data_IF_393266675810
#
_entry.id   IF_393266675810
#
_cell.length_a   1.000
_cell.length_b   1.000
_cell.length_c   1.000
_cell.angle_alpha   90.00
_cell.angle_beta   90.00
_cell.angle_gamma   90.00
#
_symmetry.space_group_name_H-M   'P 1'
#
loop_
_entity.id
_entity.type
_entity.pdbx_description
1 polymer ?
#
# COMPACT_ATOMS: atom_id res chain seq x y z
N UNK A 1 -16.68 19.97 -7.25
CA UNK A 1 -15.52 20.86 -6.79
C UNK A 1 -14.87 20.17 -5.55
N UNK A 2 -14.06 19.67 -5.51
CA UNK A 2 -12.94 19.36 -4.83
C UNK A 2 -12.23 20.70 -4.24
N UNK A 3 -13.16 20.99 -3.01
CA UNK A 3 -12.36 22.15 -2.16
C UNK A 3 -11.25 21.64 -1.07
N UNK A 4 -10.25 22.66 -1.07
CA UNK A 4 -9.09 22.60 0.27
C UNK A 4 -9.61 23.63 1.38
N UNK A 5 -9.75 23.08 2.81
CA UNK A 5 -10.09 23.95 3.84
C UNK A 5 -8.57 24.35 4.85
N UNK A 6 -7.64 25.27 4.24
CA UNK A 6 -6.48 25.05 5.27
C UNK A 6 -6.52 24.88 6.62
N UNK A 7 -5.96 24.01 7.47
CA UNK A 7 -5.60 23.88 8.65
C UNK A 7 -4.08 24.67 9.16
N UNK A 8 -4.19 25.30 10.28
CA UNK A 8 -2.81 26.09 10.57
C UNK A 8 -2.39 25.45 11.58
N UNK A 9 -0.98 25.11 11.70
CA UNK A 9 -0.05 24.29 12.77
C UNK A 9 0.26 25.52 13.72
N UNK A 10 0.34 24.72 14.82
CA UNK A 10 0.84 25.67 16.07
C UNK A 10 2.20 25.98 16.15
N UNK A 11 2.59 25.49 15.20
CA UNK A 11 4.65 25.76 14.81
C UNK A 11 4.58 27.02 13.67
N UNK A 12 3.21 27.28 12.85
CA UNK A 12 3.85 28.07 11.67
C UNK A 12 3.63 29.48 12.50
N UNK A 13 2.04 29.77 13.28
CA UNK A 13 1.74 31.48 13.47
C UNK A 13 1.16 31.27 14.98
N UNK A 14 1.40 32.62 15.79
CA UNK A 14 0.99 33.06 16.71
C UNK A 14 -0.44 32.84 16.93
N UNK A 15 -1.24 33.33 15.63
CA UNK A 15 -2.53 32.96 15.88
C UNK A 15 -3.41 32.10 15.10
N UNK A 16 -2.95 31.10 15.45
CA UNK A 16 -3.20 29.60 15.17
C UNK A 16 -4.42 29.73 15.58
N UNK A 17 -5.29 29.53 16.80
CA UNK A 17 -6.16 29.62 17.43
C UNK A 17 -7.61 30.67 17.15
N UNK A 18 -6.99 31.78 16.76
CA UNK A 18 -8.21 32.35 15.92
C UNK A 18 -8.63 32.06 14.73
N UNK A 19 -7.33 31.73 13.49
CA UNK A 19 -7.89 31.38 12.20
C UNK A 19 -8.31 29.92 12.23
N UNK A 20 -7.82 28.74 13.46
CA UNK A 20 -8.54 27.77 13.35
C UNK A 20 -9.95 28.02 13.67
N UNK A 21 -9.96 28.66 14.68
CA UNK A 21 -12.11 29.08 14.94
C UNK A 21 -12.44 29.27 13.68
N UNK A 22 -12.07 30.16 12.97
CA UNK A 22 -12.55 30.63 11.34
C UNK A 22 -12.93 29.27 10.46
N UNK A 23 -11.50 28.37 10.21
CA UNK A 23 -12.11 27.37 9.53
C UNK A 23 -12.82 26.25 10.27
N UNK A 24 -13.58 26.09 11.57
CA UNK A 24 -14.63 25.25 12.39
C UNK A 24 -15.64 25.80 11.71
N UNK A 25 -15.86 27.34 11.76
CA UNK A 25 -16.95 28.26 11.08
C UNK A 25 -17.78 27.86 9.47
N UNK A 26 -16.23 27.50 8.66
CA UNK A 26 -15.83 27.24 7.62
C UNK A 26 -17.04 25.56 7.28
N UNK A 27 -16.12 24.82 7.78
CA UNK A 27 -16.76 23.39 8.14
C UNK A 27 -17.81 23.16 8.20
N UNK A 28 -18.40 24.12 9.57
CA UNK A 28 -19.92 24.21 10.05
C UNK A 28 -20.98 24.28 8.70
N UNK A 29 -20.63 25.24 7.96
CA UNK A 29 -21.25 26.15 7.09
C UNK A 29 -21.42 24.46 5.96
N UNK A 30 -20.48 23.93 5.77
CA UNK A 30 -19.97 22.67 4.64
C UNK A 30 -21.10 21.49 5.08
N UNK A 31 -21.28 21.02 6.30
CA UNK A 31 -21.80 20.40 6.81
C UNK A 31 -23.53 20.48 6.69
N UNK A 32 -23.99 21.75 7.54
CA UNK A 32 -25.08 22.26 7.12
C UNK A 32 -25.63 22.22 5.70
N UNK A 33 -24.90 22.10 4.69
CA UNK A 33 -25.05 22.22 3.17
C UNK A 33 -25.35 20.50 2.57
N UNK A 34 -25.03 19.78 3.51
CA UNK A 34 -24.75 18.18 3.34
C UNK A 34 -23.78 18.06 2.67
N UNK A 35 -22.73 18.95 3.05
CA UNK A 35 -21.30 18.64 2.19
C UNK A 35 -20.65 17.71 2.97
N UNK A 36 -19.45 17.09 2.44
CA UNK A 36 -18.50 16.12 3.16
C UNK A 36 -16.88 16.55 3.28
N UNK A 37 -16.12 16.19 4.49
CA UNK A 37 -15.33 16.76 4.52
C UNK A 37 -14.64 15.56 5.23
N UNK A 38 -13.23 15.26 3.97
CA UNK A 38 -11.70 14.26 4.24
C UNK A 38 -10.92 14.87 5.17
N UNK A 39 -10.31 14.17 6.70
CA UNK A 39 -9.64 14.49 7.31
C UNK A 39 -8.48 13.15 7.22
N UNK A 40 -7.60 13.54 7.29
CA UNK A 40 -6.26 13.11 8.41
C UNK A 40 -5.57 13.42 9.76
N UNK A 41 -6.56 12.35 10.24
CA UNK A 41 -6.37 13.01 12.06
C UNK A 41 -5.34 13.15 12.94
N UNK A 42 -4.10 12.41 12.35
CA UNK A 42 -2.65 12.43 12.53
C UNK A 42 -1.80 13.53 12.64
N UNK A 43 -2.16 14.40 11.61
CA UNK A 43 -1.25 15.91 11.25
C UNK A 43 0.26 15.12 10.92
N UNK A 44 0.53 14.01 9.94
CA UNK A 44 2.00 13.67 9.67
C UNK A 44 1.80 12.50 9.17
N UNK A 45 2.89 12.06 8.79
CA UNK A 45 2.71 10.46 8.24
C UNK A 45 3.06 9.48 9.64
N UNK A 46 2.21 8.56 9.42
CA UNK A 46 2.72 7.55 10.52
C UNK A 46 3.44 6.50 10.14
N UNK A 47 4.27 6.30 10.61
CA UNK A 47 5.32 5.39 11.07
C UNK A 47 4.98 4.07 10.32
N UNK A 48 5.82 2.88 9.70
CA UNK A 48 5.60 1.83 9.03
C UNK A 48 5.02 1.12 10.60
N UNK A 49 3.60 0.17 10.21
CA UNK A 49 3.08 -0.48 10.99
C UNK A 49 2.15 -0.61 12.26
N UNK A 50 2.36 1.19 12.50
CA UNK A 50 2.24 1.80 13.53
C UNK A 50 1.01 3.02 13.41
N UNK A 51 -0.01 3.07 13.86
CA UNK A 51 -0.94 4.27 13.78
C UNK A 51 -0.68 5.23 14.99
N UNK A 52 -0.45 6.55 14.26
CA UNK A 52 0.10 7.55 14.72
C UNK A 52 -1.20 8.49 15.81
N UNK A 53 -1.37 8.73 17.22
CA UNK A 53 -2.57 9.39 17.80
C UNK A 53 -3.11 10.57 17.32
N UNK A 54 -4.29 10.17 17.31
CA UNK A 54 -5.29 11.30 16.76
C UNK A 54 -5.52 12.79 17.47
N UNK A 55 -5.56 13.90 16.37
CA UNK A 55 -5.40 15.34 17.07
C UNK A 55 -7.37 15.18 17.04
N UNK A 56 -7.35 16.12 18.10
CA UNK A 56 -8.79 16.19 19.16
C UNK A 56 -9.64 16.83 17.41
N UNK A 57 -9.16 17.79 17.10
CA UNK A 57 -10.00 18.61 15.90
C UNK A 57 -10.58 17.97 15.11
N UNK A 58 -11.19 16.88 14.71
CA UNK A 58 -12.83 16.05 13.73
C UNK A 58 -13.46 16.01 14.85
N UNK A 59 -13.06 15.62 15.75
CA UNK A 59 -14.32 15.26 16.85
C UNK A 59 -14.68 16.49 17.56
N UNK A 60 -13.68 17.81 17.89
CA UNK A 60 -14.48 19.10 17.87
C UNK A 60 -15.18 19.65 16.78
N UNK A 61 -14.92 19.16 16.09
CA UNK A 61 -15.35 20.17 14.32
C UNK A 61 -17.10 19.01 14.76
N UNK A 62 -17.38 17.77 14.25
CA UNK A 62 -18.34 17.11 14.10
C UNK A 62 -19.24 17.33 15.08
N UNK A 63 -18.70 17.34 16.47
CA UNK A 63 -19.74 17.96 17.61
C UNK A 63 -19.89 18.95 17.71
N UNK A 64 -19.41 20.16 17.55
CA UNK A 64 -19.56 21.45 17.43
C UNK A 64 -20.97 22.03 16.03
N UNK A 65 -20.62 21.21 15.48
CA UNK A 65 -21.62 21.13 13.94
C UNK A 65 -22.82 20.70 14.76
N UNK A 66 -22.91 19.57 15.01
CA UNK A 66 -24.24 18.99 15.91
C UNK A 66 -24.33 19.92 16.75
N UNK A 67 -24.06 20.19 17.98
CA UNK A 67 -23.94 21.32 18.72
C UNK A 67 -25.05 22.11 17.85
N UNK A 68 -24.50 23.25 17.10
CA UNK A 68 -25.47 24.57 16.13
C UNK A 68 -26.56 24.28 15.97
N UNK A 69 -27.02 22.13 15.58
CA UNK A 69 -28.03 21.89 14.74
C UNK A 69 -28.77 21.36 16.10
N UNK A 70 -28.63 21.51 17.13
CA UNK A 70 -29.21 20.61 18.14
C UNK A 70 -29.46 19.25 18.33
N UNK A 71 -28.19 19.18 17.51
CA UNK A 71 -27.43 17.56 17.11
C UNK A 71 -28.99 16.80 16.34
N UNK A 72 -29.59 17.34 15.88
CA UNK A 72 -30.28 16.61 14.48
C UNK A 72 -29.68 16.80 12.82
N UNK A 73 -28.31 17.36 13.15
CA UNK A 73 -27.71 17.26 11.75
C UNK A 73 -27.51 15.65 10.98
N UNK A 74 -27.49 14.60 12.12
CA UNK A 74 -27.34 13.50 11.59
C UNK A 74 -25.87 13.46 10.77
N UNK A 75 -25.15 13.44 11.53
CA UNK A 75 -23.38 13.50 11.24
C UNK A 75 -22.66 12.30 11.61
N UNK A 76 -22.24 11.89 10.27
CA UNK A 76 -21.69 10.36 10.49
C UNK A 76 -20.26 10.57 9.83
N UNK A 77 -19.60 9.98 10.52
CA UNK A 77 -17.95 9.62 10.66
C UNK A 77 -17.86 8.49 10.34
N UNK A 78 -17.26 8.17 9.24
CA UNK A 78 -16.69 6.86 8.56
C UNK A 78 -14.86 6.66 8.40
N UNK A 79 -14.68 6.18 9.51
CA UNK A 79 -13.53 5.73 10.00
C UNK A 79 -12.56 5.13 8.31
N UNK A 80 -11.73 5.48 7.98
CA UNK A 80 -11.31 4.85 6.38
C UNK A 80 -9.68 4.91 6.46
N UNK A 81 -9.41 3.15 6.68
CA UNK A 81 -7.92 3.04 6.60
C UNK A 81 -7.43 2.91 5.35
N UNK A 82 -6.27 3.00 5.08
CA UNK A 82 -5.27 2.96 3.87
C UNK A 82 -4.30 2.18 4.23
N UNK A 83 -4.39 1.21 3.47
CA UNK A 83 -3.22 0.18 3.97
C UNK A 83 -2.17 0.48 2.34
N UNK A 84 -0.62 0.01 2.24
CA UNK A 84 -0.37 0.19 1.04
C UNK A 84 0.56 -1.10 0.77
N UNK A 85 0.48 -1.98 -0.87
CA UNK A 85 1.59 -3.41 -0.20
C UNK A 85 3.14 -2.86 -0.34
N UNK A 86 3.40 -1.50 -1.01
CA UNK A 86 5.02 -1.28 -1.03
C UNK A 86 4.67 0.39 -1.80
N UNK A 87 4.72 0.68 0.03
CA UNK A 87 4.63 2.48 -0.21
C UNK A 87 5.69 3.02 -1.14
N UNK A 88 6.74 2.45 -1.28
CA UNK A 88 8.32 3.11 -2.17
C UNK A 88 8.29 2.60 -3.48
N UNK A 89 7.01 1.64 -3.74
CA UNK A 89 7.49 1.35 -5.02
C UNK A 89 5.92 2.10 -5.43
N UNK A 90 6.64 2.40 -7.19
CA UNK A 90 5.54 3.02 -8.09
C UNK A 90 4.58 1.94 -8.61
N UNK A 91 2.70 2.43 -8.54
CA UNK A 91 2.48 1.48 -9.11
C UNK A 91 2.31 0.24 -8.02
N UNK A 92 2.21 0.98 -6.81
CA UNK A 92 1.65 -0.66 -5.68
C UNK A 92 0.43 -0.22 -5.06
N UNK A 93 -0.20 -1.86 -4.83
CA UNK A 93 -1.84 -1.73 -4.55
C UNK A 93 -1.96 -0.89 -3.37
N UNK A 94 -3.13 -0.40 -2.88
CA UNK A 94 -3.63 0.08 -2.09
C UNK A 94 -4.75 -0.28 -1.72
N UNK A 95 -5.07 -0.89 -0.42
CA UNK A 95 -6.45 -1.41 0.07
C UNK A 95 -6.97 -0.25 1.03
N UNK A 96 -8.22 -0.03 0.71
CA UNK A 96 -9.33 0.87 1.82
C UNK A 96 -9.77 -0.06 2.24
N UNK A 97 -9.92 0.35 3.65
CA UNK A 97 -11.15 -0.26 4.45
C UNK A 97 -12.15 0.81 5.14
N UNK A 98 -13.08 0.49 4.78
CA UNK A 98 -14.25 1.07 5.46
C UNK A 98 -15.02 1.02 6.87
N UNK A 99 -14.63 1.39 7.90
CA UNK A 99 -14.83 1.00 9.53
C UNK A 99 -16.64 0.89 9.51
N UNK A 100 -17.06 0.61 10.65
CA UNK A 100 -18.37 1.11 11.25
C UNK A 100 -18.95 2.56 10.89
N UNK A 101 -19.77 3.20 10.55
CA UNK A 101 -19.67 4.42 10.95
C UNK A 101 -20.16 4.55 12.38
N UNK A 102 -19.50 6.01 12.63
CA UNK A 102 -19.98 6.72 14.04
C UNK A 102 -20.81 7.40 14.06
N UNK A 103 -21.83 7.78 14.56
CA UNK A 103 -22.83 9.07 14.52
C UNK A 103 -21.93 10.36 15.67
N UNK A 104 -22.09 11.60 15.20
CA UNK A 104 -21.63 12.47 16.40
C UNK A 104 -22.42 12.59 17.24
N UNK A 105 -24.18 12.52 16.95
CA UNK A 105 -25.46 12.31 17.59
C UNK A 105 -25.58 11.48 18.65
N UNK A 106 -24.74 10.59 19.12
CA UNK A 106 -24.77 9.14 20.21
C UNK A 106 -23.89 10.09 21.14
N UNK A 107 -22.90 11.61 21.15
CA UNK A 107 -22.36 12.01 21.98
C UNK A 107 -22.77 13.08 22.58
N UNK A 108 -23.92 13.01 22.42
CA UNK A 108 -25.00 14.63 22.51
C UNK A 108 -25.13 14.70 24.13
N UNK A 109 -25.24 13.85 24.54
CA UNK A 109 -25.77 13.49 25.94
C UNK A 109 -24.55 13.91 26.91
N UNK A 110 -23.08 13.19 26.53
CA UNK A 110 -21.78 13.22 27.36
C UNK A 110 -21.30 15.01 27.07
N UNK A 111 -21.42 15.25 25.54
CA UNK A 111 -21.05 17.03 25.38
C UNK A 111 -21.62 17.77 25.94
N UNK A 112 -23.27 17.57 26.12
CA UNK A 112 -23.57 18.89 27.15
C UNK A 112 -23.69 18.76 28.29
N UNK A 113 -23.17 17.85 28.79
CA UNK A 113 -22.71 17.68 30.39
C UNK A 113 -21.38 18.29 30.42
N UNK A 114 -20.18 17.42 29.63
CA UNK A 114 -19.13 17.70 29.39
C UNK A 114 -18.40 17.66 28.16
N UNK A 115 -17.75 18.74 27.27
CA UNK A 115 -18.06 18.82 26.29
C UNK A 115 -15.78 18.22 26.24
N UNK A 116 -15.64 18.53 26.63
CA UNK A 116 -14.26 17.84 26.96
C UNK A 116 -14.01 16.75 27.30
N UNK A 117 -14.65 16.08 27.36
CA UNK A 117 -14.53 14.20 27.87
C UNK A 117 -15.08 14.01 26.60
N UNK A 118 -16.68 14.35 26.30
CA UNK A 118 -16.99 13.94 25.09
C UNK A 118 -16.09 13.87 23.58
N UNK A 119 -15.36 14.92 23.59
CA UNK A 119 -14.21 15.23 22.55
C UNK A 119 -13.29 13.90 22.85
N UNK A 120 -12.64 13.83 23.86
CA UNK A 120 -12.15 12.85 24.14
C UNK A 120 -12.49 11.39 23.94
N UNK A 121 -13.95 11.27 23.99
CA UNK A 121 -14.11 9.65 24.06
C UNK A 121 -14.34 9.40 22.76
N UNK A 122 -15.06 10.30 22.23
CA UNK A 122 -15.39 10.28 20.30
C UNK A 122 -13.66 10.18 19.73
N UNK A 123 -12.59 10.65 20.25
CA UNK A 123 -11.72 10.45 19.62
C UNK A 123 -11.10 9.29 20.09
N UNK A 124 -10.99 8.87 21.27
CA UNK A 124 -11.12 7.48 21.41
C UNK A 124 -11.06 6.40 20.91
N UNK A 125 -12.97 6.37 20.68
CA UNK A 125 -13.38 5.68 19.55
C UNK A 125 -12.85 5.58 18.10
N UNK A 126 -12.85 7.16 17.61
CA UNK A 126 -12.39 6.90 16.66
C UNK A 126 -10.87 6.08 16.02
N UNK A 127 -10.10 6.79 17.12
CA UNK A 127 -9.03 5.91 16.97
C UNK A 127 -8.93 4.49 17.07
N UNK A 128 -9.72 3.80 18.07
CA UNK A 128 -9.98 2.43 18.16
C UNK A 128 -11.01 1.63 16.92
N UNK A 129 -11.07 2.49 16.30
CA UNK A 129 -12.13 2.06 14.61
C UNK A 129 -10.99 2.05 13.68
N UNK A 130 -9.86 2.82 13.65
CA UNK A 130 -9.22 3.00 12.56
C UNK A 130 -8.24 2.22 12.85
N UNK A 131 -7.43 1.58 14.29
CA UNK A 131 -6.59 0.72 14.40
C UNK A 131 -7.31 -0.65 13.80
N UNK A 132 -9.05 -0.80 14.17
CA UNK A 132 -9.09 -2.03 13.68
C UNK A 132 -8.99 -2.14 11.85
N UNK A 133 -8.60 -0.92 11.29
CA UNK A 133 -8.84 -0.72 9.57
C UNK A 133 -7.46 -0.60 9.35
N UNK A 134 -6.36 -0.53 9.99
CA UNK A 134 -4.58 -0.52 9.93
C UNK A 134 -4.48 -1.96 10.44
N UNK A 135 -3.53 -2.08 9.87
CA UNK A 135 -2.81 -3.48 10.00
C UNK A 135 -1.83 -2.74 11.37
N UNK A 136 -2.56 -2.72 12.27
CA UNK A 136 -1.92 -2.08 13.75
C UNK A 136 -1.62 -3.04 14.30
N UNK A 137 -0.61 -3.44 15.11
CA UNK A 137 0.00 -4.48 15.80
C UNK A 137 0.68 -3.83 17.21
N UNK A 138 0.01 -4.48 18.45
CA UNK A 138 0.32 -3.90 19.85
C UNK A 138 1.76 -4.37 20.38
N UNK A 139 1.93 -5.70 19.79
CA UNK A 139 3.38 -6.55 20.07
C UNK A 139 4.40 -6.74 18.73
N UNK A 140 5.32 -6.01 18.40
CA UNK A 140 6.02 -6.01 17.36
C UNK A 140 6.81 -7.85 17.19
N UNK A 141 7.11 -8.58 18.44
CA UNK A 141 7.43 -9.30 18.25
C UNK A 141 6.46 -10.57 17.40
N UNK A 142 5.03 -10.36 18.08
CA UNK A 142 4.00 -11.28 17.41
C UNK A 142 3.90 -11.25 15.99
N UNK A 143 3.56 -9.61 15.49
CA UNK A 143 3.62 -9.55 14.06
C UNK A 143 4.46 -9.89 13.27
N UNK A 144 5.82 -10.10 13.50
CA UNK A 144 7.16 -10.31 12.93
C UNK A 144 7.24 -12.09 12.72
N UNK A 145 6.58 -12.55 13.76
CA UNK A 145 6.57 -13.86 13.78
C UNK A 145 4.90 -14.18 13.02
N UNK A 146 3.98 -13.06 13.10
CA UNK A 146 2.73 -13.23 12.01
C UNK A 146 2.91 -13.57 10.79
N UNK A 147 4.09 -12.23 10.28
CA UNK A 147 4.75 -12.44 8.63
C UNK A 147 5.64 -13.25 8.74
N UNK A 148 6.36 -14.02 9.59
CA UNK A 148 7.10 -15.01 8.83
C UNK A 148 6.06 -16.03 8.82
N UNK A 149 5.13 -16.27 9.63
CA UNK A 149 4.59 -17.56 9.30
C UNK A 149 3.39 -17.41 7.97
N UNK A 150 2.87 -16.35 7.63
CA UNK A 150 2.66 -15.50 6.85
C UNK A 150 2.61 -16.16 5.43
N UNK A 151 4.23 -15.78 5.33
CA UNK A 151 5.32 -16.36 4.43
C UNK A 151 6.04 -18.01 4.29
N UNK A 152 5.61 -18.49 5.19
CA UNK A 152 5.88 -20.13 5.78
C UNK A 152 4.99 -21.13 5.53
N UNK A 153 3.43 -20.67 5.75
CA UNK A 153 2.21 -21.44 5.57
C UNK A 153 1.96 -21.13 3.57
N UNK A 154 2.50 -20.09 3.12
CA UNK A 154 2.03 -19.90 1.80
C UNK A 154 0.51 -19.52 1.95
N UNK A 155 -0.28 -19.57 0.76
CA UNK A 155 -1.79 -18.99 1.06
C UNK A 155 -2.62 -19.94 0.92
N UNK A 156 -2.31 -21.76 1.57
CA UNK A 156 -2.63 -22.58 2.11
C UNK A 156 -3.84 -22.80 3.62
N UNK A 157 -3.31 -21.62 3.46
CA UNK A 157 -5.13 -21.34 4.81
C UNK A 157 -5.99 -21.47 3.39
N UNK A 158 -6.58 -22.40 3.24
CA UNK A 158 -8.18 -22.42 2.46
C UNK A 158 -8.81 -21.37 3.14
N UNK A 159 -9.23 -20.18 2.30
CA UNK A 159 -10.44 -19.22 3.38
C UNK A 159 -10.94 -19.79 4.40
N UNK A 160 -10.70 -19.02 5.87
CA UNK A 160 -10.69 -19.80 7.39
C UNK A 160 -12.11 -19.27 7.11
N UNK A 161 -12.60 -18.65 6.39
CA UNK A 161 -14.30 -18.44 6.05
C UNK A 161 -15.14 -18.57 5.11
N UNK A 162 -15.98 -19.05 4.34
CA UNK A 162 -16.31 -19.07 3.21
C UNK A 162 -16.71 -18.37 2.55
N UNK A 163 -16.51 -17.44 1.49
CA UNK A 163 -16.89 -15.95 0.72
C UNK A 163 -18.22 -16.11 0.50
N UNK A 164 -18.97 -15.33 1.36
CA UNK A 164 -20.19 -14.86 0.79
C UNK A 164 -19.87 -14.23 -0.56
N UNK A 165 -20.62 -14.87 -1.48
CA UNK A 165 -20.76 -14.37 -2.93
C UNK A 165 -20.73 -12.56 -2.86
N UNK A 166 -20.13 -11.84 -3.24
CA UNK A 166 -20.60 -10.46 -3.83
C UNK A 166 -21.55 -10.51 -4.70
N UNK A 167 -22.50 -9.67 -3.92
CA UNK A 167 -23.13 -9.14 -4.82
C UNK A 167 -23.50 -8.98 -6.33
N UNK A 168 -23.54 -9.26 -7.44
CA UNK A 168 -23.39 -8.95 -9.12
C UNK A 168 -23.36 -7.37 -9.30
N UNK A 169 -22.81 -6.80 -8.94
CA UNK A 169 -22.62 -5.15 -9.19
C UNK A 169 -22.86 -5.18 -10.40
N UNK A 170 -23.97 -4.40 -10.72
CA UNK A 170 -24.67 -4.26 -12.25
C UNK A 170 -23.47 -3.42 -12.72
N UNK A 171 -22.95 -4.23 -14.05
CA UNK A 171 -22.60 -4.73 -15.30
C UNK A 171 -22.73 -2.93 -16.00
N UNK A 172 -22.33 -1.91 -15.52
CA UNK A 172 -21.87 -1.11 -16.57
C UNK A 172 -21.14 -0.59 -17.66
N UNK A 173 -22.01 -1.30 -18.56
CA UNK A 173 -20.65 -0.92 -19.99
C UNK A 173 -20.37 -0.11 -20.31
N UNK A 174 -19.06 0.33 -20.82
CA UNK A 174 -19.09 2.04 -21.52
C UNK A 174 -19.33 1.68 -22.68
N UNK A 175 -19.87 2.71 -23.60
CA UNK A 175 -20.74 2.83 -24.65
C UNK A 175 -19.24 3.40 -25.97
N UNK A 176 -18.34 2.61 -26.25
CA UNK A 176 -17.26 3.59 -26.87
C UNK A 176 -16.55 2.78 -27.53
N UNK A 177 -16.15 2.25 -28.85
CA UNK A 177 -15.16 1.76 -29.72
C UNK A 177 -13.69 1.93 -29.89
N UNK A 178 -13.67 3.51 -29.03
CA UNK A 178 -11.72 3.96 -29.03
C UNK A 178 -12.19 3.50 -27.63
N UNK A 179 -12.72 4.13 -26.44
CA UNK A 179 -12.60 3.67 -25.17
C UNK A 179 -12.00 2.05 -25.24
N UNK A 180 -13.32 1.30 -25.62
CA UNK A 180 -12.81 -0.25 -25.24
C UNK A 180 -11.67 -0.56 -25.84
N UNK A 181 -10.99 0.00 -27.31
CA UNK A 181 -9.31 0.03 -28.03
C UNK A 181 -8.48 0.59 -26.68
N UNK A 182 -8.82 1.62 -26.04
CA UNK A 182 -8.03 2.20 -25.30
C UNK A 182 -7.89 1.17 -24.19
N UNK A 183 -9.35 0.70 -23.58
CA UNK A 183 -9.34 -0.37 -22.53
C UNK A 183 -8.65 -1.63 -23.07
N UNK A 184 -8.60 -2.76 -24.16
CA UNK A 184 -7.78 -2.83 -24.39
C UNK A 184 -6.14 -3.17 -24.87
N UNK A 185 -5.84 -1.44 -24.85
CA UNK A 185 -4.29 -0.81 -25.03
C UNK A 185 -4.02 -0.59 -23.52
N UNK A 186 -5.05 -0.92 -22.92
CA UNK A 186 -4.96 -1.22 -21.25
C UNK A 186 -4.54 -2.23 -20.53
N UNK A 187 -5.20 -3.24 -21.13
CA UNK A 187 -5.29 -4.73 -20.60
C UNK A 187 -3.91 -4.89 -20.10
N UNK A 188 -2.57 -4.94 -20.98
CA UNK A 188 -1.54 -5.63 -20.90
C UNK A 188 -1.04 -4.45 -19.29
N UNK A 189 -1.35 -3.79 -19.16
CA UNK A 189 -1.32 -3.05 -17.94
C UNK A 189 -2.17 -3.25 -16.31
N UNK A 190 -3.49 -4.22 -17.03
CA UNK A 190 -4.10 -4.58 -15.34
C UNK A 190 -3.34 -5.82 -15.76
N UNK A 191 -2.80 -5.94 -15.08
CA UNK A 191 -2.59 -7.66 -14.20
C UNK A 191 -3.61 -8.12 -14.04
N UNK A 192 -3.94 -9.24 -14.66
CA UNK A 192 -5.31 -10.20 -14.66
C UNK A 192 -5.43 -10.57 -12.64
N UNK A 193 -6.50 -10.03 -12.43
CA UNK A 193 -7.17 -9.81 -11.29
C UNK A 193 -6.90 -11.39 -10.60
N UNK A 194 -7.23 -12.44 -11.92
CA UNK A 194 -6.90 -13.69 -11.19
C UNK A 194 -5.35 -14.03 -11.60
N UNK A 195 -4.29 -13.18 -12.31
CA UNK A 195 -3.22 -13.61 -12.63
C UNK A 195 -2.42 -13.08 -11.84
N UNK A 196 -2.94 -11.93 -10.94
CA UNK A 196 -2.42 -11.70 -9.17
C UNK A 196 -2.92 -12.96 -8.48
N UNK A 197 -2.20 -14.08 -8.19
CA UNK A 197 -2.71 -15.28 -7.33
C UNK A 197 -2.71 -14.93 -5.47
N UNK A 198 -2.88 -13.73 -5.39
CA UNK A 198 -3.43 -13.13 -3.92
C UNK A 198 -3.68 -11.50 -4.16
N UNK A 199 -5.04 -10.92 -4.14
CA UNK A 199 -5.49 -9.82 -3.51
C UNK A 199 -4.43 -9.46 -2.65
N UNK A 200 -3.88 -8.20 -2.79
CA UNK A 200 -3.44 -7.73 -1.27
C UNK A 200 -4.15 -7.53 -0.23
N UNK A 201 -5.87 -7.54 0.09
CA UNK A 201 -6.53 -7.77 1.12
C UNK A 201 -6.16 -9.28 1.53
N UNK A 202 -6.04 -10.31 0.90
CA UNK A 202 -6.05 -11.75 1.43
C UNK A 202 -4.98 -11.77 2.32
N UNK A 203 -3.62 -11.23 1.68
CA UNK A 203 -2.52 -11.21 2.90
C UNK A 203 -2.60 -10.53 3.79
N UNK A 204 -3.77 -9.20 3.78
CA UNK A 204 -3.51 -8.77 5.00
C UNK A 204 -4.60 -9.50 6.19
N UNK A 205 -5.67 -10.03 5.60
CA UNK A 205 -6.40 -10.40 6.60
C UNK A 205 -5.65 -11.88 7.05
N UNK A 206 -4.73 -12.14 6.21
CA UNK A 206 -4.21 -13.95 6.89
C UNK A 206 -3.04 -13.20 8.00
N UNK A 207 -2.47 -12.28 7.71
CA UNK A 207 -1.60 -12.17 8.81
C UNK A 207 -2.40 -11.26 10.27
N UNK A 208 -3.40 -10.71 9.71
CA UNK A 208 -3.97 -10.33 11.03
C UNK A 208 -4.87 -11.22 11.82
N UNK A 209 -5.51 -12.69 11.40
CA UNK A 209 -5.96 -13.88 11.68
C UNK A 209 -4.35 -14.51 12.62
N UNK A 210 -3.49 -14.59 11.54
CA UNK A 210 -2.49 -15.25 12.96
C UNK A 210 -1.70 -14.44 13.61
N UNK A 211 -2.06 -13.15 13.52
CA UNK A 211 -1.29 -12.02 14.38
C UNK A 211 -2.35 -11.78 15.66
N UNK A 212 -4.01 -12.99 15.37
CA UNK A 212 -4.90 -12.12 16.47
C UNK A 212 -4.61 -14.39 17.41
N UNK A 213 -4.29 -14.72 16.55
CA UNK A 213 -3.90 -16.21 16.82
C UNK A 213 -2.97 -15.97 17.87
N UNK A 214 -1.94 -15.43 17.59
CA UNK A 214 -0.44 -15.52 18.08
C UNK A 214 -0.56 -15.00 19.36
N UNK A 215 -1.39 -13.56 19.20
CA UNK A 215 -1.80 -13.23 20.74
C UNK A 215 -1.91 -13.83 21.83
N UNK A 216 -3.80 -14.57 21.01
CA UNK A 216 -4.32 -15.15 22.18
C UNK A 216 -3.13 -16.00 22.79
N UNK A 217 -2.21 -16.62 22.10
CA UNK A 217 -1.05 -18.07 22.39
C UNK A 217 -0.19 -17.59 23.23
N UNK A 218 0.19 -16.27 22.93
CA UNK A 218 1.33 -15.94 23.50
C UNK A 218 0.42 -15.22 25.05
N UNK A 219 -0.14 -15.05 25.02
CA UNK A 219 -0.94 -14.59 26.55
C UNK A 219 -0.99 -15.45 27.34
N UNK A 220 -1.69 -17.04 26.94
CA UNK A 220 -1.87 -18.16 27.83
C UNK A 220 -0.80 -19.10 27.98
N UNK A 221 -0.05 -19.09 26.67
CA UNK A 221 1.26 -20.40 26.30
C UNK A 221 2.37 -19.46 25.76
N UNK A 222 3.10 -18.81 26.47
CA UNK A 222 3.91 -17.85 25.93
C UNK A 222 5.71 -19.08 25.58
N UNK A 223 5.29 -20.40 25.91
CA UNK A 223 6.45 -21.50 25.96
C UNK A 223 6.23 -21.74 24.16
N UNK A 224 5.08 -22.20 23.88
CA UNK A 224 4.50 -22.69 22.78
C UNK A 224 5.23 -21.23 21.81
N UNK A 225 4.38 -20.62 21.83
CA UNK A 225 4.93 -19.64 20.83
C UNK A 225 6.65 -19.46 21.06
N UNK A 226 7.19 -19.29 21.68
CA UNK A 226 8.40 -19.17 21.66
C UNK A 226 9.34 -20.12 20.71
N UNK A 227 8.67 -21.11 21.31
CA UNK A 227 8.93 -22.53 20.63
C UNK A 227 8.79 -22.37 18.95
N UNK A 228 7.59 -21.68 18.29
CA UNK A 228 7.02 -21.87 17.00
C UNK A 228 8.11 -20.91 16.53
N UNK A 229 8.29 -19.45 17.20
CA UNK A 229 9.60 -18.68 16.66
C UNK A 229 10.77 -19.16 16.05
N UNK A 230 11.42 -20.35 17.18
CA UNK A 230 12.56 -20.49 17.12
C UNK A 230 12.90 -21.54 16.14
N UNK A 231 11.62 -21.76 15.65
CA UNK A 231 11.75 -22.80 14.44
C UNK A 231 11.26 -21.98 13.15
N UNK A 232 10.60 -20.80 13.32
CA UNK A 232 10.06 -20.29 11.92
C UNK A 232 11.48 -19.44 11.49
N UNK A 233 12.39 -18.92 12.93
CA UNK A 233 13.63 -18.41 12.87
C UNK A 233 14.86 -19.16 11.93
N UNK A 234 14.70 -20.80 12.28
CA UNK A 234 15.79 -21.82 11.95
C UNK A 234 15.41 -21.95 10.80
N UNK A 235 14.09 -21.94 10.15
CA UNK A 235 13.81 -22.36 8.62
C UNK A 235 13.99 -21.05 8.01
N UNK A 236 14.16 -19.69 8.20
CA UNK A 236 14.89 -18.48 7.94
C UNK A 236 15.92 -18.61 7.33
N UNK A 237 16.87 -18.78 8.84
CA UNK A 237 17.83 -19.02 8.45
C UNK A 237 18.77 -20.20 7.20
N UNK A 238 17.95 -21.06 7.54
CA UNK A 238 18.26 -22.45 6.38
C UNK A 238 18.13 -21.38 5.05
N UNK A 239 16.93 -21.15 4.94
CA UNK A 239 16.54 -20.29 4.04
C UNK A 239 18.01 -19.41 3.34
N UNK A 240 17.90 -18.40 4.23
CA UNK A 240 19.14 -17.65 3.69
C UNK A 240 20.54 -17.77 3.61
N UNK A 241 20.79 -19.11 4.25
CA UNK A 241 21.91 -19.68 3.66
C UNK A 241 22.00 -20.39 2.81
N UNK A 242 20.91 -20.65 2.01
CA UNK A 242 20.70 -21.70 1.21
C UNK A 242 20.79 -20.66 0.05
N UNK A 243 20.96 -19.26 0.19
CA UNK A 243 20.63 -18.26 -1.27
C UNK A 243 18.98 -17.98 -1.60
N UNK A 244 19.05 -19.18 -0.78
CA UNK A 244 17.16 -19.18 -1.54
C UNK A 244 16.11 -18.01 -1.09
N UNK A 245 16.20 -17.16 -1.92
CA UNK A 245 14.81 -16.16 -1.83
C UNK A 245 13.71 -16.00 -1.45
N UNK A 246 13.02 -15.94 -1.15
CA UNK A 246 11.05 -15.80 -0.83
C UNK A 246 10.14 -16.70 -1.97
N UNK A 247 11.12 -16.01 -3.57
CA UNK A 247 10.90 -16.75 -4.41
C UNK A 247 10.86 -17.99 -4.57
N UNK A 248 11.69 -18.89 -4.05
CA UNK A 248 11.68 -20.49 -3.48
C UNK A 248 10.28 -20.73 -2.82
N UNK A 249 9.96 -19.83 -2.16
CA UNK A 249 9.35 -20.65 -1.21
C UNK A 249 7.56 -21.21 -1.57
N UNK A 250 7.41 -20.44 -3.16
CA UNK A 250 6.41 -20.68 -3.90
C UNK A 250 6.43 -21.70 -4.94
N UNK A 251 7.83 -22.13 -4.80
CA UNK A 251 8.14 -23.26 -6.10
C UNK A 251 8.07 -24.66 -5.70
N UNK A 252 8.05 -24.67 -4.30
CA UNK A 252 8.17 -26.16 -3.76
C UNK A 252 7.04 -27.01 -4.22
N UNK A 253 5.66 -26.74 -4.10
CA UNK A 253 4.40 -27.39 -4.44
C UNK A 253 3.99 -27.46 -5.86
N UNK A 254 4.51 -26.95 -6.87
CA UNK A 254 4.15 -27.08 -8.40
C UNK A 254 5.79 -26.35 -9.44
N UNK A 255 5.92 -27.85 -9.59
CA UNK A 255 7.77 -27.25 -10.47
C UNK A 255 7.35 -27.60 -11.77
N UNK A 256 6.00 -27.38 -12.87
CA UNK A 256 6.27 -27.76 -14.16
C UNK A 256 5.71 -26.19 -14.59
N UNK A 257 4.24 -25.88 -13.75
CA UNK A 257 3.74 -24.56 -13.77
C UNK A 257 4.39 -23.09 -14.01
N UNK A 258 5.86 -23.05 -12.76
CA UNK A 258 6.55 -21.98 -12.60
C UNK A 258 7.56 -22.47 -13.64
N UNK A 259 7.97 -23.57 -13.89
CA UNK A 259 9.08 -23.71 -15.56
C UNK A 259 8.56 -23.19 -16.12
N UNK A 260 7.69 -22.68 -16.84
CA UNK A 260 6.72 -22.00 -17.65
C UNK A 260 6.90 -20.48 -17.16
N UNK A 261 6.40 -20.23 -16.10
CA UNK A 261 6.51 -18.82 -15.92
C UNK A 261 7.80 -17.71 -15.60
N UNK A 262 8.92 -18.98 -15.22
CA UNK A 262 10.27 -18.66 -15.03
C UNK A 262 10.88 -18.42 -16.71
N UNK A 263 10.66 -19.49 -17.55
CA UNK A 263 10.89 -18.71 -19.20
C UNK A 263 10.11 -17.82 -19.77
N UNK A 264 9.04 -17.52 -19.45
CA UNK A 264 8.42 -16.17 -20.21
C UNK A 264 8.88 -14.88 -19.35
N UNK A 265 9.00 -15.06 -17.65
CA UNK A 265 10.07 -14.07 -17.43
C UNK A 265 11.72 -13.77 -17.76
N UNK A 266 12.31 -14.93 -18.29
CA UNK A 266 13.53 -14.98 -18.77
C UNK A 266 13.49 -14.03 -20.23
N UNK A 267 12.35 -14.65 -21.18
CA UNK A 267 12.14 -13.90 -22.50
C UNK A 267 12.12 -12.55 -22.59
N UNK A 268 10.45 -11.90 -21.16
CA UNK A 268 10.17 -10.55 -21.38
C UNK A 268 11.64 -10.00 -20.53
N UNK A 269 12.74 -10.61 -19.48
CA UNK A 269 13.92 -9.86 -19.31
C UNK A 269 14.16 -9.59 -20.58
N UNK A 270 14.89 -10.41 -21.36
CA UNK A 270 15.49 -10.26 -22.48
C UNK A 270 15.27 -9.49 -23.55
N UNK A 271 14.01 -9.46 -24.06
CA UNK A 271 13.33 -8.91 -24.68
C UNK A 271 12.96 -7.30 -24.57
N UNK A 272 12.61 -6.87 -23.05
CA UNK A 272 12.38 -5.36 -22.48
C UNK A 272 13.79 -5.03 -22.43
N UNK A 273 14.97 -5.78 -21.85
CA UNK A 273 16.16 -4.67 -21.44
C UNK A 273 16.66 -3.65 -22.88
N UNK A 274 16.44 -3.93 -23.96
CA UNK A 274 16.88 -2.81 -24.85
C UNK A 274 15.64 -1.61 -24.75
N UNK A 275 14.46 -1.65 -24.36
CA UNK A 275 13.59 -0.75 -24.34
C UNK A 275 13.66 -0.48 -23.38
N UNK A 276 13.97 -0.42 -22.22
CA UNK A 276 14.51 -0.22 -20.81
C UNK A 276 15.80 0.62 -20.25
N UNK A 277 16.78 -0.20 -21.39
CA UNK A 277 18.09 0.80 -21.21
C UNK A 277 17.60 1.79 -22.23
N UNK A 278 17.42 1.96 -23.29
CA UNK A 278 16.93 2.85 -23.68
C UNK A 278 16.00 4.19 -23.20
N UNK A 279 14.77 3.76 -22.53
CA UNK A 279 14.24 4.28 -21.67
C UNK A 279 15.05 5.24 -20.10
N UNK A 280 15.94 4.31 -19.85
CA UNK A 280 16.66 4.89 -18.61
C UNK A 280 17.85 5.65 -19.13
N UNK A 281 18.65 5.98 -20.72
CA UNK A 281 19.81 6.62 -20.59
C UNK A 281 19.01 8.06 -21.00
N UNK A 282 17.64 8.23 -21.67
CA UNK A 282 17.10 8.99 -21.60
C UNK A 282 16.25 9.97 -20.58
N UNK A 283 15.88 9.26 -19.70
CA UNK A 283 15.17 9.72 -18.23
C UNK A 283 16.48 9.53 -16.92
N UNK A 284 17.40 9.58 -17.04
CA UNK A 284 18.29 8.96 -16.12
C UNK A 284 18.87 10.61 -15.55
N UNK A 285 18.64 11.29 -16.59
CA UNK A 285 19.40 12.74 -16.30
C UNK A 285 18.42 13.71 -15.03
N UNK A 286 16.98 14.09 -16.38
CA UNK A 286 16.48 14.70 -15.79
C UNK A 286 15.78 14.19 -14.00
N UNK A 287 15.55 12.83 -14.09
CA UNK A 287 15.12 12.08 -13.02
C UNK A 287 16.07 12.37 -12.05
N UNK A 288 17.33 12.16 -11.94
CA UNK A 288 18.44 12.52 -10.86
C UNK A 288 18.22 13.65 -10.47
N UNK A 289 18.25 14.84 -11.64
CA UNK A 289 18.57 15.84 -11.02
C UNK A 289 16.66 16.55 -10.18
N UNK A 290 15.74 15.73 -10.83
CA UNK A 290 14.28 16.22 -9.87
C UNK A 290 15.40 15.85 -8.59
N UNK A 291 15.38 14.25 -8.42
CA UNK A 291 15.32 13.46 -6.82
C UNK A 291 16.06 14.20 -6.57
N UNK A 292 17.32 15.35 -6.59
CA UNK A 292 18.52 15.95 -5.44
C UNK A 292 17.81 17.01 -5.58
N UNK A 293 17.51 17.74 -6.56
CA UNK A 293 16.97 19.85 -6.33
C UNK A 293 15.56 19.46 -5.62
N UNK A 294 14.41 18.70 -5.72
CA UNK A 294 13.76 18.79 -4.96
C UNK A 294 13.67 18.66 -3.47
N UNK A 295 14.85 17.38 -3.30
CA UNK A 295 14.89 18.21 -1.36
C UNK A 295 15.47 18.71 -1.03
N UNK A 296 15.77 19.54 -1.44
CA UNK A 296 16.31 21.14 -1.10
C UNK A 296 15.10 21.86 -0.68
N UNK A 297 14.07 21.33 -0.72
CA UNK A 297 12.50 21.76 -0.04
C UNK A 297 12.19 21.08 1.26
N UNK A 298 12.61 21.66 2.44
CA UNK A 298 12.91 21.36 3.75
C UNK A 298 11.53 20.78 4.06
N UNK A 299 10.62 21.24 3.43
CA UNK A 299 8.86 21.19 3.75
C UNK A 299 8.53 20.25 2.92
N UNK A 300 7.70 19.60 4.03
CA UNK A 300 7.24 17.87 2.98
C UNK A 300 5.84 18.14 2.50
N UNK A 301 5.48 19.11 2.85
CA UNK A 301 3.48 19.37 1.85
C UNK A 301 4.20 20.30 0.47
N UNK A 302 4.83 20.60 0.71
CA UNK A 302 5.63 21.60 -0.63
C UNK A 302 6.53 20.86 -1.34
N UNK A 303 7.23 19.35 -1.21
CA UNK A 303 8.01 18.97 -1.88
C UNK A 303 7.64 18.29 -2.43
N UNK A 304 6.60 17.79 -2.27
CA UNK A 304 5.63 16.70 -3.88
C UNK A 304 5.31 17.71 -4.80
N UNK A 305 5.06 19.38 -4.54
CA UNK A 305 4.98 20.03 -5.37
C UNK A 305 6.21 20.41 -5.89
N UNK A 306 6.97 20.82 -5.61
CA UNK A 306 8.54 20.80 -6.05
C UNK A 306 9.48 19.47 -7.20
N UNK A 307 9.05 18.81 -6.36
CA UNK A 307 8.95 17.17 -7.09
C UNK A 307 8.44 17.41 -8.59
N UNK A 308 6.98 17.47 -8.87
CA UNK A 308 6.09 18.25 -10.22
C UNK A 308 6.27 19.22 -10.74
N UNK A 309 6.72 20.62 -10.06
CA UNK A 309 7.47 21.79 -10.66
C UNK A 309 8.95 21.60 -11.46
N UNK A 310 9.93 21.16 -10.49
CA UNK A 310 11.08 20.64 -10.59
C UNK A 310 11.07 19.73 -11.78
N UNK A 311 10.42 18.74 -11.35
CA UNK A 311 10.12 17.47 -12.76
C UNK A 311 10.28 18.12 -13.96
N UNK A 312 8.59 18.68 -14.30
CA UNK A 312 8.09 19.72 -15.06
C UNK A 312 9.19 20.09 -16.28
N UNK A 313 10.15 21.05 -15.23
CA UNK A 313 11.42 22.31 -16.04
C UNK A 313 12.40 20.93 -16.42
N UNK A 314 12.75 20.06 -15.62
CA UNK A 314 13.86 19.19 -16.19
C UNK A 314 13.40 18.31 -17.68
N UNK A 315 12.41 17.59 -17.06
CA UNK A 315 12.62 16.89 -18.39
C UNK A 315 11.84 17.54 -19.77
N UNK A 316 11.02 18.60 -19.82
CA UNK A 316 10.83 19.91 -20.23
C UNK A 316 12.33 19.94 -21.42
N UNK A 317 12.93 20.40 -20.58
CA UNK A 317 14.31 21.51 -20.99
C UNK A 317 15.55 20.09 -21.71
N UNK A 318 15.36 18.97 -20.82
CA UNK A 318 15.93 17.99 -21.51
C UNK A 318 15.25 17.97 -23.01
N UNK A 319 14.35 17.34 -22.78
CA UNK A 319 14.05 16.40 -24.11
C UNK A 319 13.75 17.89 -25.48
N UNK A 320 13.36 19.33 -25.06
CA UNK A 320 14.14 19.87 -25.67
C UNK A 320 15.27 20.12 -26.51
N UNK A 321 16.27 19.94 -25.68
CA UNK A 321 18.11 19.53 -26.04
C UNK A 321 18.08 18.72 -26.54
N UNK A 322 17.54 17.64 -26.66
CA UNK A 322 17.92 16.29 -27.50
C UNK A 322 17.02 16.40 -28.47
N UNK A 323 15.45 17.23 -28.38
CA UNK A 323 15.15 17.47 -29.46
C UNK A 323 15.80 18.07 -30.76
N UNK A 324 16.13 19.62 -30.05
CA UNK A 324 17.52 20.54 -31.09
C UNK A 324 18.52 20.10 -31.25
N UNK A 325 19.04 18.66 -30.28
CA UNK A 325 20.63 18.33 -30.71
C UNK A 325 20.12 17.56 -32.05
N UNK A 326 19.10 16.34 -31.97
CA UNK A 326 18.87 15.60 -33.05
C UNK A 326 18.48 16.15 -34.37
N UNK A 327 17.66 17.53 -34.18
CA UNK A 327 17.31 18.07 -35.35
C UNK A 327 18.44 19.21 -35.76
N UNK A 328 19.47 19.70 -35.12
CA UNK A 328 20.39 20.57 -35.47
C UNK A 328 21.91 19.62 -36.30
N UNK A 329 22.42 18.63 -35.19
CA UNK A 329 23.48 17.74 -35.59
C UNK A 329 23.27 16.43 -36.32
N UNK A 330 22.15 16.05 -36.11
CA UNK A 330 21.81 14.39 -37.02
C UNK A 330 21.02 14.84 -37.97
N UNK A 331 20.80 15.95 -38.61
CA UNK A 331 19.98 16.64 -39.75
C UNK A 331 18.54 15.90 -39.74
N UNK A 332 18.18 15.11 -38.53
CA UNK A 332 17.20 14.54 -38.82
C UNK A 332 15.49 15.40 -38.93
N UNK A 333 14.62 14.85 -39.83
CA UNK A 333 13.60 15.96 -40.02
C UNK A 333 12.46 16.20 -38.74
N UNK A 334 12.19 17.08 -39.20
CA UNK A 334 11.58 17.38 -37.84
C UNK A 334 9.77 16.86 -37.16
N UNK A 335 9.83 15.63 -38.22
CA UNK A 335 8.28 14.72 -37.95
C UNK A 335 9.02 13.47 -37.61
N UNK A 336 10.31 13.06 -37.85
CA UNK A 336 11.45 11.90 -37.09
C UNK A 336 11.61 12.53 -35.45
N UNK A 337 11.90 13.71 -35.56
CA UNK A 337 12.19 14.61 -34.11
C UNK A 337 10.67 14.42 -33.44
N UNK A 338 9.99 14.61 -33.65
CA UNK A 338 8.35 14.62 -33.03
C UNK A 338 8.22 12.96 -32.86
N UNK A 339 8.29 12.42 -33.42
CA UNK A 339 7.89 10.52 -33.04
C UNK A 339 8.66 10.40 -32.43
N UNK A 340 10.40 10.55 -32.34
CA UNK A 340 11.08 10.46 -31.14
C UNK A 340 11.31 10.84 -29.39
N UNK A 341 10.53 12.44 -30.00
CA UNK A 341 10.30 13.20 -28.85
C UNK A 341 8.83 11.92 -28.04
N UNK A 342 7.90 11.74 -28.41
CA UNK A 342 7.12 11.36 -28.54
C UNK A 342 6.98 9.87 -27.58
N UNK A 343 8.37 9.30 -28.15
CA UNK A 343 8.43 7.81 -27.40
C UNK A 343 9.13 7.79 -26.30
N UNK A 344 9.89 9.23 -26.24
CA UNK A 344 10.53 9.16 -24.86
C UNK A 344 10.03 8.73 -23.36
N UNK A 345 8.62 9.17 -23.05
CA UNK A 345 7.84 9.13 -21.60
C UNK A 345 7.20 8.00 -22.32
N UNK A 346 6.88 7.34 -22.60
CA UNK A 346 6.59 5.86 -22.52
C UNK A 346 8.22 4.93 -22.42
N UNK A 347 8.72 5.48 -23.29
CA UNK A 347 10.55 4.54 -22.79
C UNK A 347 10.52 4.64 -21.17
N UNK A 348 10.69 5.73 -21.05
CA UNK A 348 10.48 6.22 -19.26
C UNK A 348 9.79 5.42 -18.21
N UNK A 349 8.41 4.65 -18.95
CA UNK A 349 7.47 3.92 -18.08
C UNK A 349 7.91 2.38 -18.21
N UNK A 350 8.25 2.12 -19.29
CA UNK A 350 8.76 0.69 -19.74
C UNK A 350 9.95 0.44 -19.08
N UNK A 351 11.03 1.52 -18.57
CA UNK A 351 11.84 1.26 -18.02
C UNK A 351 12.18 1.18 -16.52
N UNK A 352 11.18 2.10 -16.13
CA UNK A 352 10.38 1.85 -14.51
C UNK A 352 9.54 0.55 -14.59
N UNK A 353 9.02 -0.07 -15.14
CA UNK A 353 8.20 -1.12 -15.10
C UNK A 353 9.18 -2.05 -15.26
N UNK A 354 9.87 -2.32 -16.19
CA UNK A 354 11.43 -3.23 -16.08
C UNK A 354 11.80 -3.71 -14.91
N UNK A 355 11.83 -2.48 -14.14
CA UNK A 355 13.05 -2.13 -12.98
C UNK A 355 11.96 -3.31 -11.74
N UNK A 356 10.76 -2.50 -11.97
CA UNK A 356 9.85 -3.38 -10.86
C UNK A 356 9.61 -4.96 -11.07
N UNK A 357 9.58 -5.19 -12.28
CA UNK A 357 9.35 -6.45 -12.38
C UNK A 357 10.94 -7.61 -12.35
N UNK A 358 11.62 -6.86 -12.88
CA UNK A 358 13.27 -7.54 -12.62
C UNK A 358 13.44 -7.44 -10.93
N UNK A 359 12.95 -6.66 -10.68
CA UNK A 359 13.19 -7.06 -8.84
C UNK A 359 12.10 -7.47 -8.02
N UNK A 360 11.16 -7.44 -8.32
CA UNK A 360 10.62 -9.11 -8.25
C UNK A 360 10.66 -10.17 -8.68
N UNK A 361 11.11 -10.20 -9.66
CA UNK A 361 11.50 -11.51 -9.94
C UNK A 361 12.84 -11.88 -10.48
N UNK A 362 13.65 -11.38 -10.35
CA UNK A 362 14.84 -11.44 -10.27
C UNK A 362 15.64 -13.00 -9.64
N UNK A 363 15.12 -13.25 -8.36
CA UNK A 363 15.06 -14.16 -7.67
C UNK A 363 14.37 -15.03 -8.35
N UNK A 364 13.08 -15.08 -8.79
CA UNK A 364 12.37 -16.55 -9.60
C UNK A 364 13.64 -17.17 -10.76
N UNK A 365 14.44 -15.67 -11.40
CA UNK A 365 15.16 -16.52 -12.16
C UNK A 365 16.75 -17.05 -12.04
N UNK A 366 17.47 -16.12 -10.65
CA UNK A 366 18.29 -17.16 -10.28
C UNK A 366 18.05 -18.41 -9.66
N UNK A 367 16.99 -18.70 -9.14
CA UNK A 367 16.74 -20.41 -8.47
C UNK A 367 16.26 -21.34 -9.77
N UNK A 368 16.39 -20.95 -10.84
CA UNK A 368 16.84 -22.23 -12.22
C UNK A 368 17.87 -22.34 -12.18
N UNK A 369 19.09 -22.33 -11.87
CA UNK A 369 20.53 -22.45 -11.50
C UNK A 369 20.69 -23.25 -10.54
N UNK A 370 19.84 -22.83 -9.14
CA UNK A 370 20.69 -23.82 -8.01
C UNK A 370 19.98 -25.33 -8.02
N UNK A 371 18.56 -25.48 -8.26
CA UNK A 371 17.74 -26.58 -7.72
C UNK A 371 17.79 -27.83 -8.39
N UNK A 372 18.44 -27.67 -9.57
CA UNK A 372 19.12 -28.78 -10.46
C UNK A 372 20.63 -29.70 -9.62
N UNK A 373 21.09 -28.95 -8.72
CA UNK A 373 22.46 -29.81 -8.14
C UNK A 373 22.08 -29.76 -6.26
N UNK A 374 20.56 -29.90 -5.53
CA UNK A 374 20.86 -29.73 -4.40
C UNK A 374 19.36 -30.21 -3.99
N UNK A 375 18.93 -31.63 -4.26
CA UNK A 375 17.77 -32.30 -4.15
C UNK A 375 17.42 -32.07 -2.76
N UNK A 376 19.32 -32.87 -2.23
CA UNK A 376 19.20 -33.04 -0.26
C UNK A 376 18.39 -31.63 0.81
N UNK A 377 18.87 -30.77 0.39
CA UNK A 377 18.72 -28.90 0.74
C UNK A 377 17.34 -28.77 0.66
N UNK A 378 16.28 -28.93 -0.38
CA UNK A 378 14.53 -29.48 -0.90
C UNK A 378 13.97 -29.95 0.06
N UNK A 379 14.32 -31.46 0.15
CA UNK A 379 13.99 -32.03 1.11
C UNK A 379 14.14 -31.70 2.37
N UNK A 380 15.03 -30.96 2.98
CA UNK A 380 15.42 -30.69 4.26
C UNK A 380 13.93 -29.19 4.94
N UNK A 381 14.59 -28.48 3.24
CA UNK A 381 14.02 -26.90 3.79
C UNK A 381 11.92 -27.68 3.94
N UNK A 382 11.45 -28.79 2.99
CA UNK A 382 10.52 -28.82 2.64
C UNK A 382 9.84 -29.48 4.43
N UNK A 383 10.78 -30.30 4.83
CA UNK A 383 10.18 -31.01 5.97
C UNK A 383 10.57 -29.69 7.33
N UNK A 384 11.20 -28.73 7.29
CA UNK A 384 11.13 -27.56 8.56
C UNK A 384 10.16 -27.49 8.01
N UNK A 385 9.68 -26.59 6.76
CA UNK A 385 8.63 -25.73 6.40
C UNK A 385 7.10 -26.85 7.05
N UNK A 386 6.68 -28.07 6.94
CA UNK A 386 6.04 -29.01 7.41
C UNK A 386 5.80 -28.84 9.14
N UNK A 387 7.10 -28.98 9.59
CA UNK A 387 6.94 -28.90 11.10
C UNK A 387 6.39 -27.81 11.49
N UNK A 388 6.85 -26.53 11.01
CA UNK A 388 6.45 -25.20 11.26
C UNK A 388 5.46 -24.65 11.25
N UNK A 389 4.60 -25.40 10.10
CA UNK A 389 3.32 -25.64 9.32
C UNK A 389 2.35 -26.35 10.90
N UNK A 390 2.83 -28.02 10.68
CA UNK A 390 1.93 -28.60 11.93
C UNK A 390 1.90 -27.99 13.20
N UNK A 391 3.10 -27.30 13.42
CA UNK A 391 2.93 -26.78 15.23
C UNK A 391 2.36 -25.14 15.53
N UNK A 392 2.19 -24.52 14.38
CA UNK A 392 1.11 -23.54 13.94
C UNK A 392 0.01 -24.02 14.31
N UNK A 393 -0.54 -24.89 13.42
CA UNK A 393 -2.05 -25.73 13.47
C UNK A 393 -2.36 -26.38 14.59
N UNK A 394 -1.61 -27.15 15.37
CA UNK A 394 -1.80 -27.75 16.77
C UNK A 394 -2.01 -26.50 17.90
N UNK A 395 -1.46 -25.29 17.35
CA UNK A 395 -1.70 -23.96 18.40
C UNK A 395 -3.08 -23.12 18.04
N UNK A 396 -3.24 -23.39 16.39
CA UNK A 396 -4.80 -22.88 16.26
C UNK A 396 -5.86 -23.60 16.71
N UNK A 397 -5.79 -24.94 16.63
CA UNK A 397 -6.79 -25.63 17.36
C UNK A 397 -7.11 -25.77 18.41
N UNK A 398 -5.76 -25.08 19.23
CA UNK A 398 -6.22 -24.67 20.61
C UNK A 398 -7.13 -23.32 20.82
N UNK A 399 -6.88 -22.41 20.13
CA UNK A 399 -7.13 -20.74 19.89
C UNK A 399 -7.43 -20.09 19.72
N UNK A 400 -8.89 -20.86 18.30
CA UNK A 400 -9.17 -20.77 17.22
C UNK A 400 -10.91 -20.35 18.16
N UNK A 401 -10.95 -18.96 17.84
CA UNK A 401 -12.08 -18.21 18.24
C UNK A 401 -13.07 -19.61 17.40
N UNK A 402 -14.50 -20.16 18.79
CA UNK A 402 -15.36 -21.16 17.96
C UNK A 402 -16.75 -20.08 17.51
#
# INVERSE_FOLDING_TARGET
RLGAIPVYQARETEDHVSRNLAVFGKVYELFERGGCLGLFPEGGNSPPGQMAQLRTGGARMALGAEERNNYRLGLTIVPVGINYEHRELFMSSALLRFGRPLYAADYAGLHRNDPAEAVRRLTADLQASLRQQAMHVEDEQVDELAEDLSEVLGYNLAPLAPEEPEPETADTKPQSRVKRWMWKLLEWYRPDPGEIADPFESRARNRRQLTDILAKAAASDPASVAALRRQADRYKDHLRQAELSQAVKRSLDNPVRERLIRLRMTLYALLMAPVALFGLMHNVVPYMFTKYAARLVKQEPTRAFAYFGVGFLAFTLTYLSLGFWLWYFADMNWKWVLCYLALLPPAGFAALHYRRNILIYREKILVRTFFWKQDELVRLLRRERREVIRRFEELEATFRPQ
#
